data_IF_587598083864
#
_entry.id   IF_587598083864
#
_cell.length_a   1.000
_cell.length_b   1.000
_cell.length_c   1.000
_cell.angle_alpha   90.00
_cell.angle_beta   90.00
_cell.angle_gamma   90.00
#
_symmetry.space_group_name_H-M   'P 1'
#
loop_
_entity.id
_entity.type
_entity.pdbx_description
1 polymer ?
#
# COMPACT_ATOMS: atom_id res chain seq x y z
N UNK A 1 -10.10 27.27 -15.95
CA UNK A 1 -10.15 27.10 -14.85
C UNK A 1 -9.40 28.76 -14.28
N UNK A 2 -10.23 28.77 -12.98
CA UNK A 2 -9.31 29.97 -12.00
C UNK A 2 -8.41 29.58 -11.25
N UNK A 3 -7.11 30.16 -11.00
CA UNK A 3 -6.51 29.70 -10.03
C UNK A 3 -7.18 30.73 -9.08
N UNK A 4 -6.87 29.96 -8.11
CA UNK A 4 -7.66 30.95 -6.14
C UNK A 4 -6.32 31.08 -5.49
N UNK A 5 -5.29 30.11 -5.77
CA UNK A 5 -4.37 30.16 -5.07
C UNK A 5 -2.85 29.56 -5.49
N UNK A 6 -1.81 30.58 -5.43
CA UNK A 6 -0.35 29.92 -5.85
C UNK A 6 0.69 30.41 -4.10
N UNK A 7 1.33 29.04 -3.99
CA UNK A 7 1.96 28.90 -2.83
C UNK A 7 3.46 28.73 -3.71
N UNK A 8 4.68 29.60 -2.99
CA UNK A 8 5.97 29.06 -3.00
C UNK A 8 6.69 28.67 -1.76
N UNK A 9 7.44 27.87 -2.06
CA UNK A 9 8.22 26.99 -0.58
C UNK A 9 9.55 27.11 -0.57
N UNK A 10 10.32 27.47 0.22
CA UNK A 10 11.70 27.02 0.73
C UNK A 10 11.75 25.39 0.52
N UNK A 11 13.26 24.95 0.35
CA UNK A 11 13.52 23.85 -0.01
C UNK A 11 12.95 22.86 1.07
N UNK A 12 13.04 23.01 2.48
CA UNK A 12 12.14 22.92 3.53
C UNK A 12 10.65 22.89 3.80
N UNK A 13 9.58 23.50 2.82
CA UNK A 13 8.54 23.52 2.63
C UNK A 13 8.26 24.89 4.00
N UNK A 14 8.78 26.05 3.90
CA UNK A 14 8.49 26.91 4.78
C UNK A 14 8.10 27.92 3.33
N UNK A 15 6.76 28.51 3.72
CA UNK A 15 5.90 29.30 2.68
C UNK A 15 6.90 30.62 2.44
N UNK A 16 6.80 31.05 0.91
CA UNK A 16 7.88 32.29 0.89
C UNK A 16 6.48 33.48 1.22
N UNK A 17 7.50 34.72 1.44
CA UNK A 17 6.14 35.69 1.50
C UNK A 17 5.06 36.41 0.86
N UNK A 18 5.10 35.77 -0.79
CA UNK A 18 4.06 35.92 -1.30
C UNK A 18 3.12 34.59 -1.50
N UNK A 19 3.08 33.96 -0.91
CA UNK A 19 2.12 33.04 -0.26
C UNK A 19 1.01 33.69 -0.15
N UNK A 20 -0.09 33.29 -1.16
CA UNK A 20 -1.22 33.70 -1.40
C UNK A 20 -2.56 33.96 -0.17
N UNK A 21 -3.66 34.20 -0.09
CA UNK A 21 -4.63 34.35 0.73
C UNK A 21 -5.08 33.27 1.79
N UNK A 22 -4.45 32.72 1.85
CA UNK A 22 -4.94 31.47 2.63
C UNK A 22 -6.01 30.59 2.80
N UNK A 23 -6.50 30.24 1.26
CA UNK A 23 -7.64 30.04 0.83
C UNK A 23 -7.84 28.73 1.12
N UNK A 24 -6.90 27.54 1.07
CA UNK A 24 -6.65 26.13 1.67
C UNK A 24 -5.82 25.90 2.41
N UNK A 25 -6.09 24.67 3.15
CA UNK A 25 -5.53 24.61 4.62
C UNK A 25 -4.21 23.42 3.98
N UNK A 26 -4.71 22.77 2.80
CA UNK A 26 -2.75 22.21 2.32
C UNK A 26 -2.16 22.71 1.28
N UNK A 27 -1.12 22.78 2.24
CA UNK A 27 0.46 23.48 1.31
C UNK A 27 1.21 22.42 0.87
N UNK A 28 2.35 22.39 1.67
CA UNK A 28 3.73 21.90 1.09
C UNK A 28 3.39 20.30 1.35
N UNK A 29 3.53 19.26 0.20
CA UNK A 29 3.42 18.23 -0.05
C UNK A 29 2.13 17.78 -0.10
N UNK A 30 0.79 18.46 -0.20
CA UNK A 30 -0.54 18.11 0.15
C UNK A 30 -0.56 17.84 1.29
N UNK A 31 0.31 18.64 2.81
CA UNK A 31 0.04 18.56 3.89
C UNK A 31 -1.02 19.32 4.54
N UNK A 32 -2.06 19.33 5.50
CA UNK A 32 -2.37 20.32 6.28
C UNK A 32 -1.17 21.26 7.06
N UNK A 33 -1.38 22.46 6.62
CA UNK A 33 -0.72 23.18 7.45
C UNK A 33 -1.55 24.12 8.62
N UNK A 34 -1.33 23.77 9.89
CA UNK A 34 -2.19 23.79 11.20
C UNK A 34 -1.24 25.42 11.77
N UNK A 35 -2.23 26.54 11.29
CA UNK A 35 -1.71 28.07 11.80
C UNK A 35 -1.93 28.30 12.92
N UNK A 36 -2.79 27.51 13.82
CA UNK A 36 -3.57 27.96 14.92
C UNK A 36 -2.61 28.25 15.83
N UNK A 37 -2.61 28.89 17.01
CA UNK A 37 -1.52 29.75 17.78
C UNK A 37 0.02 30.54 17.06
N UNK A 38 -0.19 30.32 15.68
CA UNK A 38 1.02 30.51 14.97
C UNK A 38 2.42 30.00 15.09
N UNK A 39 1.23 27.99 15.14
CA UNK A 39 2.55 27.55 15.09
C UNK A 39 3.21 26.96 13.86
N UNK A 40 2.25 26.94 12.66
CA UNK A 40 3.33 26.94 11.40
C UNK A 40 3.58 25.23 11.06
N UNK A 41 2.86 24.71 11.88
CA UNK A 41 3.35 23.43 11.48
C UNK A 41 2.67 22.38 10.24
N UNK A 42 3.18 21.61 9.83
CA UNK A 42 2.28 20.38 8.72
C UNK A 42 1.80 19.48 9.58
N UNK A 43 1.13 18.72 9.63
CA UNK A 43 0.32 17.05 9.63
C UNK A 43 0.77 16.22 9.00
N UNK A 44 1.72 15.73 9.64
CA UNK A 44 1.95 14.50 8.42
C UNK A 44 1.71 13.52 9.16
N UNK A 45 0.26 13.43 9.89
CA UNK A 45 -0.06 11.81 10.08
C UNK A 45 0.40 11.60 11.92
N UNK A 46 1.82 10.98 11.57
CA UNK A 46 1.89 10.41 12.39
C UNK A 46 2.84 11.39 13.44
N UNK A 47 3.60 12.37 12.78
CA UNK A 47 4.24 13.51 12.95
C UNK A 47 3.58 14.89 13.02
N UNK A 48 3.99 15.99 13.83
CA UNK A 48 3.99 17.24 12.74
C UNK A 48 5.57 17.25 12.64
N UNK A 49 5.84 18.24 11.81
CA UNK A 49 6.67 18.95 10.93
C UNK A 49 6.82 20.33 11.06
N UNK A 50 7.90 21.18 11.58
CA UNK A 50 8.49 22.56 11.77
C UNK A 50 9.25 22.59 10.28
N UNK A 51 8.59 23.47 9.51
CA UNK A 51 9.27 23.81 8.26
C UNK A 51 9.91 24.92 8.51
N UNK A 52 10.22 25.60 9.30
CA UNK A 52 11.41 26.81 9.93
C UNK A 52 12.69 26.07 10.23
N UNK A 53 12.44 25.15 11.00
CA UNK A 53 13.18 24.33 11.44
C UNK A 53 13.84 22.93 10.76
N UNK A 54 13.12 22.94 10.18
CA UNK A 54 13.30 21.82 9.01
C UNK A 54 13.30 20.41 9.39
N UNK A 55 12.11 20.44 10.57
CA UNK A 55 12.51 19.10 11.44
C UNK A 55 11.15 18.61 11.84
N UNK A 56 11.34 17.39 12.48
CA UNK A 56 9.69 16.57 12.99
C UNK A 56 10.00 16.59 14.46
N UNK A 57 8.77 17.29 14.68
CA UNK A 57 8.71 17.89 16.18
C UNK A 57 8.31 16.36 17.60
N UNK A 58 8.72 15.24 16.64
CA UNK A 58 8.80 13.95 17.41
C UNK A 58 9.67 13.24 17.10
N UNK A 59 10.24 12.02 18.06
CA UNK A 59 11.38 11.45 17.21
C UNK A 59 10.76 10.65 16.38
N UNK A 60 11.11 10.02 15.03
CA UNK A 60 10.86 9.11 14.20
C UNK A 60 11.75 7.73 15.13
N UNK A 61 9.98 6.89 14.97
CA UNK A 61 9.89 5.33 15.45
C UNK A 61 10.82 4.37 14.76
N UNK A 62 11.42 4.86 14.04
CA UNK A 62 12.67 3.98 13.40
C UNK A 62 13.66 4.55 13.47
N UNK A 63 14.00 5.72 14.16
CA UNK A 63 15.54 6.21 14.47
C UNK A 63 16.79 4.90 14.74
N UNK A 64 15.99 4.08 15.55
CA UNK A 64 17.15 3.32 15.56
C UNK A 64 17.91 2.42 14.38
N UNK A 65 16.94 2.77 13.39
CA UNK A 65 17.61 1.95 12.10
C UNK A 65 18.24 3.20 11.16
N UNK A 66 18.17 4.36 11.62
CA UNK A 66 19.19 5.31 11.09
C UNK A 66 19.92 5.94 11.76
N UNK A 67 20.71 5.21 12.35
CA UNK A 67 21.53 5.39 13.20
C UNK A 67 22.78 6.52 13.50
N UNK A 68 23.04 6.84 11.48
CA UNK A 68 23.35 8.11 11.18
C UNK A 68 22.81 9.56 11.30
N UNK A 69 21.45 9.21 11.05
CA UNK A 69 20.67 10.50 10.95
C UNK A 69 19.76 10.53 11.82
N UNK A 70 19.76 12.01 12.55
CA UNK A 70 18.50 12.71 13.23
C UNK A 70 17.54 11.87 13.80
N UNK A 71 17.05 11.65 14.82
CA UNK A 71 15.67 10.83 15.17
C UNK A 71 14.61 11.95 14.55
N UNK A 72 14.64 12.95 14.10
CA UNK A 72 13.54 14.41 14.04
C UNK A 72 13.95 14.72 12.52
N UNK A 73 14.65 14.17 11.52
CA UNK A 73 15.13 14.46 10.23
C UNK A 73 14.12 14.96 9.47
N UNK A 74 13.67 15.50 8.38
CA UNK A 74 12.94 15.16 7.49
C UNK A 74 13.39 14.99 6.03
N UNK A 75 13.08 13.74 5.50
CA UNK A 75 13.33 13.30 4.19
C UNK A 75 14.91 12.86 3.87
N UNK A 76 15.79 12.50 5.09
CA UNK A 76 17.32 12.38 5.01
C UNK A 76 17.78 13.19 4.75
N UNK A 77 17.68 14.69 5.30
CA UNK A 77 18.11 16.41 5.12
C UNK A 77 17.88 16.41 3.64
N UNK A 78 17.43 15.85 2.70
CA UNK A 78 17.28 16.21 1.17
C UNK A 78 15.90 16.23 0.86
N UNK A 79 15.20 17.33 1.32
CA UNK A 79 13.69 17.54 0.85
C UNK A 79 13.63 17.89 -0.58
N UNK A 80 14.27 18.10 -1.47
CA UNK A 80 14.17 18.35 -3.39
C UNK A 80 14.18 16.65 -3.37
N UNK A 81 14.77 15.92 -3.15
CA UNK A 81 14.76 14.72 -3.55
C UNK A 81 13.94 13.54 -3.15
N UNK A 82 13.73 13.61 -1.83
CA UNK A 82 13.01 13.47 -0.67
C UNK A 82 11.67 13.86 -0.21
N UNK A 83 10.87 13.31 -0.07
CA UNK A 83 9.47 12.99 0.67
C UNK A 83 9.17 12.15 1.68
N UNK A 84 8.48 12.71 2.91
CA UNK A 84 8.10 12.12 3.95
C UNK A 84 6.45 12.10 3.19
N UNK A 85 6.02 10.33 3.42
CA UNK A 85 4.43 10.05 2.35
C UNK A 85 3.83 9.83 3.56
N UNK A 86 3.98 10.28 5.24
CA UNK A 86 2.83 9.78 6.46
C UNK A 86 3.55 9.04 7.31
N UNK A 87 4.60 8.53 7.26
CA UNK A 87 5.14 7.31 8.07
C UNK A 87 4.66 5.96 8.79
N UNK A 88 3.07 6.00 7.59
CA UNK A 88 2.35 4.66 7.61
C UNK A 88 2.55 4.77 6.12
N UNK A 89 2.31 3.03 5.90
CA UNK A 89 2.41 2.41 4.43
C UNK A 89 2.08 1.03 4.62
N UNK A 90 1.25 0.43 2.93
CA UNK A 90 1.20 -0.71 2.81
C UNK A 90 1.96 -1.19 1.67
N UNK A 91 2.38 -2.54 1.93
CA UNK A 91 3.02 -3.05 0.98
C UNK A 91 2.86 -4.33 -0.21
N UNK A 92 2.23 -4.30 -1.27
CA UNK A 92 2.05 -5.42 -1.99
C UNK A 92 2.66 -5.95 -2.21
N UNK A 93 2.57 -7.43 -1.85
CA UNK A 93 3.53 -8.50 -2.30
C UNK A 93 3.21 -8.97 -3.49
N UNK A 94 4.28 -9.47 -4.53
CA UNK A 94 4.37 -10.19 -5.30
C UNK A 94 5.14 -11.27 -5.67
N UNK A 95 4.48 -12.53 -5.94
CA UNK A 95 5.12 -13.77 -6.16
C UNK A 95 6.06 -13.70 -7.43
N UNK A 96 5.72 -13.14 -8.86
CA UNK A 96 6.30 -12.98 -9.84
C UNK A 96 5.44 -14.34 -10.95
N UNK A 97 6.02 -14.24 -11.64
CA UNK A 97 5.45 -14.95 -12.88
C UNK A 97 5.55 -16.30 -13.15
N UNK A 98 4.67 -16.73 -13.03
CA UNK A 98 4.94 -18.88 -13.13
C UNK A 98 3.84 -19.18 -12.78
N UNK A 99 3.63 -20.77 -12.44
CA UNK A 99 2.65 -21.99 -12.89
C UNK A 99 1.66 -20.98 -11.40
N UNK A 100 2.18 -20.26 -9.96
CA UNK A 100 1.86 -20.36 -9.02
C UNK A 100 1.72 -18.87 -8.16
N UNK A 101 1.44 -18.01 -9.09
CA UNK A 101 0.88 -16.39 -9.02
C UNK A 101 0.60 -16.44 -7.71
N UNK A 102 0.74 -15.53 -7.03
CA UNK A 102 0.46 -14.78 -5.45
C UNK A 102 0.44 -13.62 -5.23
N UNK A 103 -0.79 -12.74 -4.29
CA UNK A 103 -0.43 -11.91 -4.45
C UNK A 103 -0.99 -11.84 -2.57
N UNK A 104 -0.29 -10.80 -1.38
CA UNK A 104 -0.02 -10.87 0.08
C UNK A 104 -0.07 -9.14 -0.11
N UNK A 105 -0.21 -8.52 1.18
CA UNK A 105 -0.34 -7.33 1.50
C UNK A 105 0.64 -7.57 3.08
N UNK A 106 1.52 -6.30 3.51
CA UNK A 106 1.99 -5.94 4.49
C UNK A 106 0.91 -4.71 4.90
N UNK A 107 0.28 -4.76 6.36
CA UNK A 107 0.08 -3.27 6.67
C UNK A 107 0.85 -2.89 7.72
N UNK A 108 0.80 -2.14 7.65
CA UNK A 108 1.52 -1.57 9.11
C UNK A 108 0.63 -1.13 10.55
N UNK A 109 0.65 -1.88 11.34
CA UNK A 109 -0.18 -1.33 12.61
C UNK A 109 0.46 -0.47 13.50
N UNK A 110 -0.36 0.23 14.69
CA UNK A 110 -0.32 1.31 15.25
C UNK A 110 0.94 1.55 16.20
N UNK A 111 1.61 0.39 16.41
CA UNK A 111 2.74 0.10 16.77
C UNK A 111 4.20 0.06 15.77
N UNK A 112 3.76 0.51 14.55
CA UNK A 112 4.94 0.50 13.59
C UNK A 112 5.67 -0.87 12.92
N UNK A 113 4.82 -2.15 13.65
CA UNK A 113 5.20 -3.54 13.09
C UNK A 113 4.27 -3.45 11.94
N UNK A 114 4.95 -4.47 11.09
CA UNK A 114 4.22 -4.58 9.42
C UNK A 114 3.58 -6.20 9.72
N UNK A 115 2.75 -6.83 9.60
CA UNK A 115 1.17 -7.30 9.81
C UNK A 115 1.32 -8.24 8.25
N UNK A 116 1.72 -9.40 8.37
CA UNK A 116 1.49 -10.29 7.01
C UNK A 116 -0.27 -10.57 7.07
N UNK A 117 -0.84 -10.19 5.94
CA UNK A 117 -1.97 -11.02 5.45
C UNK A 117 -2.00 -11.67 3.88
N UNK A 118 -2.90 -12.71 4.03
CA UNK A 118 -2.46 -13.43 3.06
C UNK A 118 -3.66 -14.42 2.97
N UNK A 119 -4.44 -14.71 1.89
CA UNK A 119 -5.26 -16.01 1.32
C UNK A 119 -4.73 -16.67 0.67
N UNK A 120 -5.19 -18.14 0.71
CA UNK A 120 -4.94 -19.12 0.20
C UNK A 120 -6.28 -20.29 -0.12
N UNK A 121 -6.74 -20.50 -1.06
CA UNK A 121 -7.55 -21.18 -1.22
C UNK A 121 -7.16 -23.21 -1.13
N UNK A 122 -8.00 -23.78 -0.08
CA UNK A 122 -7.38 -25.77 -0.43
C UNK A 122 -7.91 -25.53 -1.78
N UNK A 123 -6.86 -26.41 -2.31
CA UNK A 123 -6.67 -27.71 -3.44
C UNK A 123 -8.31 -27.42 -4.53
N UNK A 124 -8.51 -26.42 -5.18
CA UNK A 124 -9.51 -26.13 -6.05
C UNK A 124 -10.22 -27.46 -6.63
N UNK A 125 -8.74 -28.31 -6.80
CA UNK A 125 -9.40 -29.72 -8.15
C UNK A 125 -9.63 -30.55 -6.92
N UNK A 126 -9.52 -30.56 -5.49
CA UNK A 126 -9.98 -31.88 -4.86
C UNK A 126 -11.52 -31.95 -4.34
N UNK A 127 -11.85 -33.16 -4.33
CA UNK A 127 -13.57 -33.30 -3.53
C UNK A 127 -13.39 -33.40 -2.16
N UNK A 128 -12.25 -32.83 -1.61
CA UNK A 128 -12.46 -32.92 -0.05
C UNK A 128 -13.36 -32.09 0.52
N UNK A 129 -13.25 -32.21 1.66
CA UNK A 129 -14.17 -31.13 2.84
C UNK A 129 -14.22 -29.73 2.85
N UNK A 130 -13.13 -29.26 1.81
CA UNK A 130 -12.95 -28.17 1.91
C UNK A 130 -12.96 -27.37 0.52
N UNK A 131 -14.08 -27.83 0.37
CA UNK A 131 -14.70 -27.34 -1.33
C UNK A 131 -14.55 -25.75 -1.05
N UNK A 132 -14.01 -25.41 -1.84
CA UNK A 132 -14.00 -23.71 -1.89
C UNK A 132 -13.73 -22.94 -0.35
N UNK A 133 -13.16 -23.79 0.46
CA UNK A 133 -13.05 -23.68 2.08
C UNK A 133 -11.58 -22.62 1.88
N UNK A 134 -11.76 -21.40 3.06
CA UNK A 134 -10.93 -20.74 3.07
C UNK A 134 -9.81 -21.49 3.95
N UNK A 135 -8.19 -21.33 3.37
CA UNK A 135 -7.36 -21.36 4.05
C UNK A 135 -6.99 -19.68 4.39
N UNK A 136 -6.65 -19.39 5.68
CA UNK A 136 -5.44 -18.30 5.77
C UNK A 136 -4.26 -18.75 6.05
N UNK A 137 -3.67 -17.83 5.12
CA UNK A 137 -2.06 -18.60 4.96
C UNK A 137 -1.59 -17.66 6.54
N UNK A 138 -2.11 -16.36 6.61
CA UNK A 138 -1.87 -15.55 7.88
C UNK A 138 -3.04 -14.17 7.88
N UNK A 139 -3.67 -13.76 9.05
CA UNK A 139 -4.28 -12.67 9.06
C UNK A 139 -3.70 -11.48 9.93
N UNK A 140 -2.41 -11.09 9.83
CA UNK A 140 -1.77 -10.30 10.99
C UNK A 140 -1.40 -11.16 12.08
N UNK A 141 -0.88 -12.15 12.54
CA UNK A 141 -0.75 -12.89 13.14
C UNK A 141 0.94 -12.70 13.23
N UNK A 142 2.04 -12.82 11.99
CA UNK A 142 3.15 -12.55 12.29
C UNK A 142 3.71 -10.50 11.64
N UNK A 143 4.51 -10.44 12.42
CA UNK A 143 4.62 -9.28 12.02
C UNK A 143 6.39 -8.83 12.24
N UNK A 144 6.82 -7.56 11.32
CA UNK A 144 8.36 -7.73 11.06
C UNK A 144 8.29 -6.13 11.03
N UNK A 145 9.40 -5.60 11.33
CA UNK A 145 10.03 -4.23 11.53
C UNK A 145 9.57 -3.59 10.46
N UNK A 146 10.44 -3.74 9.17
CA UNK A 146 9.80 -3.55 7.52
C UNK A 146 9.24 -4.23 6.30
N UNK A 147 9.13 -3.72 5.95
CA UNK A 147 8.98 -4.93 4.46
C UNK A 147 10.52 -5.51 3.82
N UNK A 148 11.33 -5.19 3.58
CA UNK A 148 12.62 -5.35 3.54
C UNK A 148 13.14 -6.75 4.81
N UNK A 149 12.91 -6.79 6.17
CA UNK A 149 12.88 -7.74 6.61
C UNK A 149 12.30 -8.95 6.47
N UNK A 150 10.85 -8.48 5.99
CA UNK A 150 10.01 -9.77 5.71
C UNK A 150 10.55 -10.31 4.53
N UNK A 151 10.69 -9.41 3.63
CA UNK A 151 11.40 -10.22 1.97
C UNK A 151 12.99 -10.57 2.08
N UNK A 152 13.35 -10.49 3.19
CA UNK A 152 14.68 -11.09 3.76
C UNK A 152 14.64 -12.45 4.58
N UNK A 153 13.35 -12.36 4.96
CA UNK A 153 13.24 -13.24 6.66
C UNK A 153 12.99 -15.02 5.89
N UNK A 154 13.75 -15.48 6.90
CA UNK A 154 13.17 -17.39 6.17
C UNK A 154 11.88 -17.72 6.33
N UNK A 155 10.43 -16.89 6.62
CA UNK A 155 9.25 -16.59 6.56
C UNK A 155 9.13 -16.32 4.99
N UNK A 156 9.32 -16.00 4.74
CA UNK A 156 9.35 -15.52 3.29
C UNK A 156 10.04 -16.62 2.53
N UNK A 157 11.30 -16.88 2.76
CA UNK A 157 12.02 -18.24 1.63
C UNK A 157 11.01 -19.59 2.43
N UNK A 158 11.00 -20.09 3.00
CA UNK A 158 10.66 -21.21 3.51
C UNK A 158 9.10 -21.43 3.79
N UNK A 159 8.33 -20.57 4.07
CA UNK A 159 6.88 -20.72 4.51
C UNK A 159 6.92 -20.68 6.20
N UNK A 160 5.61 -20.90 6.66
CA UNK A 160 5.72 -21.50 8.02
C UNK A 160 5.60 -22.80 8.33
N UNK A 161 7.06 -23.42 8.57
CA UNK A 161 7.47 -24.60 8.82
C UNK A 161 6.50 -25.59 9.70
N UNK A 162 5.45 -24.85 10.68
CA UNK A 162 4.90 -25.87 11.66
C UNK A 162 3.66 -26.13 11.26
N UNK A 163 3.03 -25.27 9.81
CA UNK A 163 2.11 -25.45 9.15
C UNK A 163 2.43 -25.99 7.53
N UNK A 164 1.83 -28.00 7.53
CA UNK A 164 2.75 -28.03 6.42
C UNK A 164 1.62 -28.13 5.11
N UNK A 165 0.42 -27.10 5.26
CA UNK A 165 -0.55 -26.85 4.98
C UNK A 165 -0.35 -25.25 4.12
N UNK A 166 0.54 -24.58 4.80
CA UNK A 166 0.81 -23.46 4.46
C UNK A 166 2.28 -23.44 2.72
N UNK A 167 1.62 -23.19 1.74
CA UNK A 167 2.24 -22.97 1.08
C UNK A 167 3.53 -22.05 0.88
N UNK A 168 4.64 -22.67 0.51
CA UNK A 168 6.25 -21.86 0.70
C UNK A 168 6.39 -20.63 -0.83
N UNK A 169 5.47 -19.47 -0.01
CA UNK A 169 5.57 -18.09 -1.15
C UNK A 169 7.19 -17.46 -1.20
N UNK A 170 8.15 -17.48 -1.43
CA UNK A 170 8.97 -16.73 -1.91
C UNK A 170 8.61 -15.80 -3.11
N UNK A 171 7.63 -14.57 -2.34
CA UNK A 171 7.69 -12.84 -2.88
C UNK A 171 8.95 -12.54 -3.57
N UNK A 172 8.90 -12.13 -4.35
CA UNK A 172 10.20 -11.47 -5.37
C UNK A 172 10.22 -10.67 -5.24
N UNK A 173 9.47 -9.49 -5.07
CA UNK A 173 9.19 -8.04 -4.85
C UNK A 173 8.18 -7.74 -4.23
N UNK A 174 8.22 -6.42 -3.68
CA UNK A 174 6.83 -5.85 -2.92
C UNK A 174 6.68 -4.71 -3.13
N UNK A 175 5.52 -3.37 -3.64
CA UNK A 175 5.37 -2.43 -3.95
C UNK A 175 4.61 -1.87 -2.67
N UNK A 176 5.43 -0.80 -2.57
CA UNK A 176 5.10 0.26 -1.24
C UNK A 176 4.13 1.57 -1.68
N UNK A 177 2.89 1.61 -1.29
CA UNK A 177 1.96 2.28 -1.23
C UNK A 177 1.76 3.12 -0.17
N UNK A 178 2.23 4.65 -0.33
CA UNK A 178 1.91 5.27 0.77
C UNK A 178 0.26 5.37 0.97
N UNK A 179 0.19 5.19 2.43
CA UNK A 179 -1.46 4.79 2.77
C UNK A 179 -1.60 6.01 4.21
N UNK A 180 -2.62 6.20 4.61
CA UNK A 180 -2.73 6.79 6.49
C UNK A 180 -2.89 5.57 7.23
N UNK A 181 -2.95 6.09 8.52
CA UNK A 181 -3.77 4.98 9.25
C UNK A 181 -5.59 4.64 9.41
N UNK A 182 -5.69 5.54 8.89
CA UNK A 182 -7.72 5.47 7.97
C UNK A 182 -7.20 4.20 7.29
N UNK A 183 -6.75 4.40 6.23
CA UNK A 183 -6.73 3.56 4.43
C UNK A 183 -6.41 2.26 5.29
N UNK A 184 -5.50 2.04 6.36
CA UNK A 184 -4.72 1.27 6.91
C UNK A 184 -5.92 0.01 7.54
N UNK A 185 -6.72 0.97 8.19
CA UNK A 185 -7.28 0.15 9.22
C UNK A 185 -8.27 -0.08 8.23
N UNK A 186 -9.17 0.58 7.21
CA UNK A 186 -9.80 0.55 6.59
C UNK A 186 -9.79 -1.14 5.28
N UNK A 187 -8.33 -0.99 4.75
CA UNK A 187 -7.80 -2.36 3.77
C UNK A 187 -7.94 -3.39 4.83
N UNK A 188 -7.18 -3.06 6.29
CA UNK A 188 -7.74 -4.59 6.97
C UNK A 188 -8.43 -5.25 7.92
N UNK A 189 -9.97 -4.25 8.26
CA UNK A 189 -10.94 -4.62 8.35
C UNK A 189 -11.46 -5.63 7.39
N UNK A 190 -11.77 -4.50 5.93
CA UNK A 190 -11.77 -5.24 4.64
C UNK A 190 -11.43 -6.73 4.19
N UNK A 191 -10.29 -6.78 4.43
CA UNK A 191 -9.22 -7.73 4.08
C UNK A 191 -10.13 -8.81 4.91
N UNK A 192 -9.56 -8.79 6.20
CA UNK A 192 -10.19 -9.81 7.48
C UNK A 192 -11.72 -10.04 6.99
N UNK A 193 -12.67 -8.86 6.64
CA UNK A 193 -13.91 -9.50 6.44
C UNK A 193 -14.30 -10.34 5.28
N UNK A 194 -13.46 -9.94 4.28
CA UNK A 194 -13.54 -11.30 3.09
C UNK A 194 -13.22 -12.16 3.08
N UNK A 195 -11.90 -12.43 4.51
CA UNK A 195 -11.48 -13.42 4.77
C UNK A 195 -11.85 -14.30 5.69
N UNK A 196 -12.92 -14.08 6.36
CA UNK A 196 -13.85 -14.42 7.00
C UNK A 196 -15.01 -15.02 6.56
N UNK A 197 -15.77 -14.56 5.85
CA UNK A 197 -17.08 -14.37 5.74
C UNK A 197 -17.50 -14.90 3.83
N UNK A 198 -16.49 -14.61 3.17
CA UNK A 198 -16.81 -15.31 1.59
C UNK A 198 -15.85 -16.82 1.17
N UNK A 199 -16.73 -17.25 0.29
CA UNK A 199 -15.65 -18.51 -0.13
C UNK A 199 -14.40 -17.97 -1.17
N UNK A 200 -13.22 -18.57 -0.74
CA UNK A 200 -12.70 -18.89 -1.91
C UNK A 200 -13.18 -19.44 -3.35
N UNK A 201 -12.42 -18.69 -4.12
CA UNK A 201 -13.42 -19.07 -5.66
C UNK A 201 -12.04 -18.36 -6.97
N UNK A 202 -11.62 -19.15 -7.48
CA UNK A 202 -11.11 -19.42 -8.83
C UNK A 202 -12.20 -19.19 -10.02
N UNK A 203 -13.27 -19.03 -9.81
CA UNK A 203 -14.23 -18.92 -10.76
C UNK A 203 -14.25 -17.55 -11.17
N UNK A 204 -14.14 -17.47 -12.96
CA UNK A 204 -13.83 -16.16 -13.69
C UNK A 204 -14.71 -15.49 -13.80
N UNK A 205 -16.43 -15.85 -13.51
CA UNK A 205 -17.61 -15.21 -13.13
C UNK A 205 -17.40 -14.31 -11.83
N UNK A 206 -16.88 -14.78 -10.96
CA UNK A 206 -17.40 -14.68 -9.47
C UNK A 206 -15.89 -14.89 -8.63
N UNK A 207 -14.75 -14.35 -9.29
CA UNK A 207 -13.74 -14.30 -8.70
C UNK A 207 -13.82 -14.08 -7.02
N UNK A 208 -12.90 -14.87 -6.04
CA UNK A 208 -12.64 -14.74 -4.25
C UNK A 208 -11.43 -15.60 -4.36
N UNK A 209 -10.32 -14.75 -5.00
CA UNK A 209 -8.92 -15.56 -4.41
C UNK A 209 -7.94 -14.44 -4.44
N UNK A 210 -7.09 -14.57 -4.09
CA UNK A 210 -5.42 -13.62 -3.11
C UNK A 210 -5.90 -12.48 -3.83
N UNK A 211 -5.87 -12.52 -5.28
CA UNK A 211 -5.69 -11.17 -6.03
C UNK A 211 -7.01 -10.14 -5.66
N UNK A 212 -8.00 -10.55 -6.27
CA UNK A 212 -9.53 -10.67 -5.36
C UNK A 212 -9.63 -9.53 -4.16
N UNK A 213 -9.06 -10.10 -3.30
CA UNK A 213 -8.87 -10.06 -2.19
C UNK A 213 -7.96 -8.66 -1.65
N UNK A 214 -7.02 -8.36 -2.07
CA UNK A 214 -6.08 -7.64 -2.37
C UNK A 214 -6.39 -6.46 -2.55
N UNK A 215 -7.12 -6.94 -3.72
CA UNK A 215 -7.54 -5.35 -4.87
C UNK A 215 -9.30 -4.72 -4.02
N UNK A 216 -9.97 -5.55 -3.61
CA UNK A 216 -11.41 -5.01 -3.04
C UNK A 216 -10.77 -4.41 -1.67
N UNK A 217 -10.28 -4.92 -1.15
CA UNK A 217 -9.04 -4.20 0.59
C UNK A 217 -8.31 -2.71 -0.10
N UNK A 218 -7.80 -2.80 -1.54
CA UNK A 218 -7.40 -1.20 -1.51
C UNK A 218 -8.27 -0.50 -2.01
N UNK A 219 -9.34 -0.62 -3.07
CA UNK A 219 -10.26 -0.04 -3.24
C UNK A 219 -11.08 0.43 -2.72
N UNK A 220 -11.73 -0.30 -1.38
CA UNK A 220 -12.55 -0.06 0.09
C UNK A 220 -11.66 1.27 0.74
N UNK A 221 -10.12 1.66 0.48
CA UNK A 221 -9.96 2.28 0.92
C UNK A 221 -9.39 3.66 0.01
N UNK A 222 -10.48 3.24 -1.00
CA UNK A 222 -10.11 4.53 -2.45
C UNK A 222 -8.86 4.29 -3.37
N UNK A 223 -7.50 3.46 -3.41
CA UNK A 223 -6.89 3.09 -3.91
C UNK A 223 -7.02 2.44 -5.56
N UNK A 224 -6.93 2.64 -6.26
CA UNK A 224 -7.32 2.44 -7.18
C UNK A 224 -6.54 1.10 -8.12
N UNK A 225 -7.16 -0.02 -8.45
CA UNK A 225 -6.27 -1.50 -8.79
C UNK A 225 -6.59 -2.11 -10.12
N UNK A 226 -7.55 -1.14 -10.56
CA UNK A 226 -8.45 -1.39 -12.06
C UNK A 226 -7.13 -1.41 -13.43
N UNK A 227 -7.37 -1.89 -14.53
CA UNK A 227 -6.40 -1.82 -15.50
C UNK A 227 -7.63 -1.46 -16.61
N UNK A 228 -7.02 -0.85 -17.77
CA UNK A 228 -7.76 -0.24 -19.06
C UNK A 228 -8.36 -1.77 -20.14
N UNK A 229 -9.08 -2.22 -20.40
CA UNK A 229 -9.22 -3.11 -21.29
C UNK A 229 -9.95 -2.72 -22.21
N UNK A 230 -9.88 -2.99 -23.67
CA UNK A 230 -10.75 -3.30 -25.12
C UNK A 230 -10.51 -4.32 -25.21
N UNK A 231 -12.51 -4.19 -25.39
CA UNK A 231 -13.34 -5.08 -25.77
C UNK A 231 -14.05 -4.83 -27.42
N UNK A 232 -13.34 -5.64 -28.06
CA UNK A 232 -14.12 -5.70 -29.48
C UNK A 232 -15.72 -5.72 -29.36
N UNK A 233 -16.20 -5.14 -30.07
CA UNK A 233 -17.93 -4.59 -30.41
C UNK A 233 -18.10 -5.96 -31.67
N UNK A 234 -18.79 -6.74 -31.82
CA UNK A 234 -19.09 -7.70 -32.33
C UNK A 234 -20.08 -7.19 -33.79
N UNK A 235 -20.00 -5.69 -33.95
CA UNK A 235 -20.65 -4.94 -35.29
C UNK A 235 -20.32 -4.95 -36.35
N UNK A 236 -19.06 -5.88 -36.94
CA UNK A 236 -18.76 -5.64 -37.82
C UNK A 236 -18.31 -4.17 -38.45
N UNK A 237 -17.60 -3.26 -37.32
CA UNK A 237 -17.12 -1.89 -38.27
C UNK A 237 -15.70 -1.79 -37.08
N UNK A 238 -15.32 -2.91 -36.43
CA UNK A 238 -14.17 -2.67 -35.27
C UNK A 238 -14.22 -1.57 -34.35
N UNK A 239 -15.20 -1.57 -33.69
CA UNK A 239 -15.81 -0.61 -32.52
C UNK A 239 -15.00 -1.76 -32.02
N UNK A 240 -14.41 -0.23 -30.41
CA UNK A 240 -14.33 -0.79 -29.21
C UNK A 240 -14.66 -0.67 -27.91
N UNK A 241 -15.05 -1.28 -27.20
CA UNK A 241 -15.45 -0.87 -25.56
C UNK A 241 -14.08 -0.37 -24.63
N UNK A 242 -13.93 0.38 -24.18
CA UNK A 242 -13.16 0.83 -23.17
C UNK A 242 -13.64 0.45 -21.93
N UNK A 243 -13.30 -0.50 -21.02
CA UNK A 243 -13.72 -1.04 -19.78
C UNK A 243 -12.86 -0.79 -19.08
N UNK A 244 -12.74 -0.58 -17.97
CA UNK A 244 -12.02 -0.40 -16.45
C UNK A 244 -12.56 -1.61 -15.23
N UNK A 245 -11.72 -3.08 -15.58
CA UNK A 245 -12.00 -3.55 -14.69
C UNK A 245 -10.86 -4.23 -13.55
N UNK A 246 -11.01 -5.00 -12.56
CA UNK A 246 -10.07 -5.71 -11.91
C UNK A 246 -9.05 -6.88 -12.50
N UNK A 247 -7.57 -7.11 -13.01
CA UNK A 247 -7.15 -8.35 -13.50
C UNK A 247 -6.90 -9.38 -12.46
N UNK A 248 -7.91 -10.42 -13.25
CA UNK A 248 -8.08 -11.76 -12.75
C UNK A 248 -6.62 -11.94 -12.45
N UNK A 249 -5.63 -12.23 -13.10
CA UNK A 249 -4.05 -12.73 -12.73
C UNK A 249 -3.31 -11.73 -11.52
N UNK A 250 -2.83 -12.64 -10.65
CA UNK A 250 -2.16 -11.79 -9.37
C UNK A 250 -0.94 -11.00 -10.28
N UNK A 251 -0.34 -11.16 -10.86
CA UNK A 251 1.06 -10.58 -11.26
C UNK A 251 0.08 -9.27 -12.66
N UNK A 252 -1.01 -9.55 -12.77
CA UNK A 252 -1.85 -8.49 -14.06
C UNK A 252 -2.38 -7.26 -12.91
N UNK A 253 -2.64 -7.95 -11.95
CA UNK A 253 -3.21 -6.99 -10.67
C UNK A 253 -2.07 -6.01 -10.12
N UNK A 254 -1.14 -6.96 -9.48
CA UNK A 254 0.33 -5.80 -9.49
C UNK A 254 0.57 -5.07 -10.29
N UNK A 255 0.65 -5.45 -10.97
CA UNK A 255 1.08 -4.48 -12.37
C UNK A 255 0.09 -3.14 -12.35
N UNK A 256 -1.25 -3.48 -12.13
CA UNK A 256 -2.50 -2.30 -12.24
C UNK A 256 -1.95 -1.42 -11.09
N UNK A 257 -2.07 -2.02 -9.97
CA UNK A 257 -1.63 -1.04 -8.48
C UNK A 257 -0.56 -0.27 -8.96
N UNK A 258 0.70 -0.85 -9.43
CA UNK A 258 1.63 0.05 -9.57
C UNK A 258 1.48 1.22 -10.64
N UNK A 259 0.83 1.12 -11.83
CA UNK A 259 0.34 1.90 -12.79
C UNK A 259 -0.20 3.19 -12.29
N UNK A 260 -1.43 2.10 -11.44
CA UNK A 260 -2.17 3.61 -10.99
C UNK A 260 -1.88 4.58 -9.56
N UNK A 261 -0.58 4.14 -9.22
CA UNK A 261 -0.09 4.45 -8.29
C UNK A 261 0.84 5.55 -8.07
N UNK A 262 1.40 5.65 -8.75
CA UNK A 262 2.68 6.42 -9.21
C UNK A 262 3.64 7.01 -7.90
N UNK A 263 3.00 6.95 -6.95
CA UNK A 263 3.93 7.67 -5.74
C UNK A 263 4.25 6.36 -5.21
N UNK A 264 4.12 5.59 -5.26
CA UNK A 264 5.04 3.98 -4.38
C UNK A 264 5.68 4.13 -5.11
N UNK A 265 6.94 2.88 -4.78
CA UNK A 265 8.27 2.56 -4.87
C UNK A 265 7.95 1.12 -4.71
N UNK A 266 8.85 0.34 -5.63
CA UNK A 266 9.06 -1.22 -5.73
C UNK A 266 10.62 -1.55 -5.16
N UNK A 267 10.37 -2.72 -4.18
CA UNK A 267 11.50 -3.39 -3.13
C UNK A 267 11.48 -4.99 -4.24
N UNK A 268 12.81 -4.64 -4.43
CA UNK A 268 12.78 -6.30 -5.08
C UNK A 268 14.18 -7.29 -4.09
N UNK A 269 13.85 -8.51 -4.46
CA UNK A 269 14.98 -9.19 -3.61
C UNK A 269 16.39 -8.81 -4.71
N UNK A 270 17.12 -8.90 -4.20
CA UNK A 270 18.81 -9.14 -5.54
C UNK A 270 18.96 -10.18 -5.41
#
# INVERSE_FOLDING_TARGET
GKVDEVNDYYPFGGLMSNAGNNVQSYKYNGKELDRKGGLDWYDYGARHYDATLGRFMKTDRFSEKYASLSPYQYGANNPVNNIDINGDSIAVLNLGYGSSQHLAILIQNDRGKWQYFSVNGDNVFSSGKHKGGRMFDDLGEHSFNSPEEFMGSEYNKEGNKEDENISNYHFSSAYILPTNKKQDGIIRDEFIRISEKEEYSLNVLSPNHCATTVQRSLQKAGIDTKSDVFVPVNSGIGQMIHLRTNPYLPSDAYRAIKQNNPKGYELKIR
#
